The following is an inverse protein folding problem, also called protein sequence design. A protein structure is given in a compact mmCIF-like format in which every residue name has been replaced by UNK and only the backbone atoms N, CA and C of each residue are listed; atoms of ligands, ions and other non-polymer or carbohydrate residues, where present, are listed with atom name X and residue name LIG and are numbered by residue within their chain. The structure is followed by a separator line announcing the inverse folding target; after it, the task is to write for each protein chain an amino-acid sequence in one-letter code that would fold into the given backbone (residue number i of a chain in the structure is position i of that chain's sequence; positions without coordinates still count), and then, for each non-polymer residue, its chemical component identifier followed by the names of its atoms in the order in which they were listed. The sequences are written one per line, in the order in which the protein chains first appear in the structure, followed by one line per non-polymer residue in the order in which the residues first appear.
data_IF_324051258350
#
_entry.id   IF_324051258350
#
_cell.length_a   1.000
_cell.length_b   1.000
_cell.length_c   1.000
_cell.angle_alpha   90.00
_cell.angle_beta   90.00
_cell.angle_gamma   90.00
#
_symmetry.space_group_name_H-M   'P 1'
#
loop_
_entity.id
_entity.type
_entity.pdbx_description
1 polymer ?
#
# COMPACT_ATOMS: atom_id res chain seq x y z
N UNK A 1 21.30 11.57 3.69
CA UNK A 1 19.33 11.49 3.96
C UNK A 1 19.02 10.32 2.32
N UNK A 2 18.28 9.76 2.52
CA UNK A 2 17.80 8.81 1.44
C UNK A 2 16.86 9.33 0.76
N UNK A 3 16.11 9.31 -0.28
CA UNK A 3 15.16 9.41 -1.20
C UNK A 3 13.80 7.94 -0.61
N UNK A 4 12.89 8.50 -0.31
CA UNK A 4 11.73 7.25 -0.61
C UNK A 4 11.33 7.15 -1.47
N UNK A 5 11.67 5.32 -2.45
CA UNK A 5 11.20 5.69 -3.90
C UNK A 5 9.51 5.08 -3.80
N UNK A 6 8.93 5.17 -2.90
CA UNK A 6 7.53 4.91 -2.60
C UNK A 6 6.66 6.36 -2.66
N UNK A 7 6.71 7.60 -1.77
CA UNK A 7 6.56 9.21 -1.65
C UNK A 7 7.02 9.83 -2.43
N UNK A 8 8.81 9.69 -2.53
CA UNK A 8 9.76 11.40 -2.93
C UNK A 8 9.85 11.80 -1.70
N UNK A 9 9.70 11.52 -0.51
CA UNK A 9 10.27 12.30 1.21
C UNK A 9 11.45 11.40 1.02
N UNK A 10 12.29 12.63 1.73
CA UNK A 10 13.77 12.59 2.13
C UNK A 10 13.59 12.00 3.65
N UNK A 11 14.34 10.81 3.84
CA UNK A 11 14.35 10.28 5.66
C UNK A 11 15.34 9.66 5.56
N UNK A 12 15.94 9.71 7.05
CA UNK A 12 16.93 9.19 7.50
C UNK A 12 16.82 7.38 7.88
N UNK A 13 18.05 7.05 7.23
CA UNK A 13 17.82 5.09 7.53
C UNK A 13 18.38 4.72 9.04
N UNK A 14 17.44 4.06 9.61
CA UNK A 14 17.77 3.16 11.62
C UNK A 14 19.49 3.27 10.93
N UNK A 15 20.33 3.31 12.55
CA UNK A 15 21.43 2.65 12.57
C UNK A 15 21.82 1.11 11.92
N UNK A 16 22.44 0.75 11.03
CA UNK A 16 22.47 -0.53 10.25
C UNK A 16 21.38 -0.87 9.27
N UNK A 17 20.54 0.38 9.00
CA UNK A 17 19.94 0.19 7.91
C UNK A 17 19.96 0.79 6.68
N UNK A 18 21.38 0.55 6.27
CA UNK A 18 21.47 1.24 5.14
C UNK A 18 20.73 0.98 3.80
N UNK A 19 20.47 -0.51 4.04
CA UNK A 19 19.95 -1.48 2.63
C UNK A 19 18.38 -0.50 2.56
N UNK A 20 17.94 0.41 3.15
CA UNK A 20 16.31 0.37 3.48
C UNK A 20 15.89 1.36 2.37
N UNK A 21 14.98 1.34 1.43
CA UNK A 21 14.49 2.06 0.28
C UNK A 21 13.53 3.23 0.98
N UNK A 22 12.50 2.79 1.69
CA UNK A 22 11.27 3.39 1.61
C UNK A 22 11.50 3.88 3.76
N UNK A 23 10.67 5.11 3.23
CA UNK A 23 10.30 5.60 4.82
C UNK A 23 9.83 4.93 5.64
N UNK A 24 9.84 5.53 6.96
CA UNK A 24 8.99 4.59 7.96
C UNK A 24 7.45 5.31 7.93
N UNK A 25 7.03 5.78 7.44
CA UNK A 25 5.48 6.64 7.32
C UNK A 25 5.12 5.07 5.86
N UNK A 26 5.80 4.78 4.58
CA UNK A 26 5.60 3.80 3.66
C UNK A 26 5.78 2.07 3.97
N UNK A 27 6.92 2.26 4.87
CA UNK A 27 7.22 1.32 4.99
C UNK A 27 7.73 0.80 6.72
N UNK A 28 6.36 0.98 7.68
CA UNK A 28 7.10 0.43 9.07
C UNK A 28 7.64 0.13 9.59
N UNK A 29 8.40 0.17 10.46
CA UNK A 29 9.11 -0.61 11.25
C UNK A 29 8.52 -1.37 12.66
N UNK A 30 7.85 -2.32 12.78
CA UNK A 30 7.70 -2.55 14.11
C UNK A 30 8.25 -2.86 15.19
N UNK A 31 8.72 -2.76 16.25
CA UNK A 31 9.47 -3.20 17.57
C UNK A 31 8.52 -3.79 18.86
N UNK A 32 8.85 -5.47 18.87
CA UNK A 32 8.50 -6.25 20.20
C UNK A 32 9.06 -6.21 21.65
N UNK A 33 8.98 -5.94 22.01
CA UNK A 33 9.49 -6.34 23.52
C UNK A 33 9.59 -5.10 24.06
N UNK A 34 10.20 -4.59 24.98
CA UNK A 34 10.69 -3.57 26.05
C UNK A 34 11.92 -3.76 26.85
N UNK A 35 12.55 -2.64 26.51
CA UNK A 35 13.78 -2.31 27.13
C UNK A 35 15.12 -3.27 26.01
N UNK A 36 15.93 -3.54 27.13
CA UNK A 36 17.11 -4.31 25.72
C UNK A 36 16.61 -5.51 25.31
N UNK A 37 15.17 -5.93 25.43
CA UNK A 37 15.02 -6.95 24.71
C UNK A 37 14.24 -6.74 23.35
N UNK A 38 13.58 -5.32 23.07
CA UNK A 38 13.41 -4.39 22.37
C UNK A 38 14.20 -5.29 20.76
N UNK A 39 13.10 -5.69 19.58
CA UNK A 39 13.59 -5.93 18.82
C UNK A 39 12.94 -5.35 17.75
N UNK A 40 13.47 -5.09 16.55
CA UNK A 40 12.79 -5.01 15.01
C UNK A 40 12.20 -5.95 14.32
N UNK A 41 10.52 -6.07 14.24
CA UNK A 41 9.78 -6.57 13.63
C UNK A 41 8.99 -6.63 12.63
N UNK A 42 8.95 -7.51 11.97
CA UNK A 42 8.50 -7.75 10.56
C UNK A 42 6.39 -7.88 10.59
N UNK A 43 5.91 -6.54 10.67
CA UNK A 43 4.41 -6.78 10.98
C UNK A 43 3.81 -6.83 9.78
N UNK A 44 3.46 -7.68 9.10
CA UNK A 44 2.64 -7.82 8.16
C UNK A 44 1.43 -7.01 7.33
N UNK A 45 0.29 -7.21 8.54
CA UNK A 45 -0.87 -5.98 8.60
C UNK A 45 -0.40 -4.69 8.80
N UNK A 46 0.56 -4.14 9.71
CA UNK A 46 1.21 -3.10 9.29
C UNK A 46 1.63 -2.30 8.18
N UNK A 47 2.31 -3.27 7.78
CA UNK A 47 2.96 -3.27 6.57
C UNK A 47 1.89 -3.30 5.17
N UNK A 48 0.99 -4.09 5.52
CA UNK A 48 0.06 -4.22 4.28
C UNK A 48 -1.25 -2.63 4.33
N UNK A 49 -1.33 -1.99 5.70
CA UNK A 49 -1.81 -1.14 5.79
C UNK A 49 -1.35 0.38 5.36
N UNK A 50 -0.29 0.30 5.68
CA UNK A 50 0.81 1.65 4.89
C UNK A 50 0.78 1.62 3.54
N UNK A 51 1.34 0.40 2.94
CA UNK A 51 0.94 -0.06 1.42
C UNK A 51 0.01 0.53 0.86
N UNK A 52 -1.78 0.10 1.05
CA UNK A 52 -2.55 0.89 0.75
C UNK A 52 -2.25 2.06 0.93
N UNK A 53 -2.24 2.68 2.13
CA UNK A 53 -2.47 4.45 2.52
C UNK A 53 -2.00 4.85 1.29
N UNK A 54 -0.16 4.11 0.56
CA UNK A 54 0.04 5.09 -0.34
C UNK A 54 -0.43 4.51 -1.68
N UNK A 55 -0.82 3.35 -1.77
CA UNK A 55 -1.77 3.22 -3.04
C UNK A 55 -2.70 3.82 -3.70
N UNK A 56 -3.88 4.33 -2.31
CA UNK A 56 -4.77 4.66 -2.49
C UNK A 56 -4.23 6.14 -2.92
N UNK A 57 -3.60 6.88 -2.45
CA UNK A 57 -2.93 8.43 -2.60
C UNK A 57 -2.46 8.18 -3.86
N UNK A 58 -1.77 7.86 -4.54
CA UNK A 58 -1.45 7.83 -5.85
C UNK A 58 -2.56 7.32 -6.95
N UNK A 59 -3.84 6.85 -6.35
CA UNK A 59 -4.46 6.91 -7.26
C UNK A 59 -5.60 8.06 -7.11
N UNK A 60 -5.57 8.74 -6.37
CA UNK A 60 -6.10 10.43 -6.02
C UNK A 60 -6.92 10.23 -4.89
N UNK A 61 -6.92 9.18 -4.10
CA UNK A 61 -7.32 9.28 -3.11
C UNK A 61 -9.16 9.18 -2.57
N UNK A 62 -9.48 9.32 -3.38
CA UNK A 62 -10.99 9.16 -3.61
C UNK A 62 -11.81 7.96 -4.60
N UNK A 63 -13.12 7.28 -4.22
CA UNK A 63 -13.43 6.32 -5.43
C UNK A 63 -13.25 7.48 -7.00
N UNK A 64 -13.15 6.90 -7.53
CA UNK A 64 -13.04 7.43 -9.24
C UNK A 64 -14.53 7.75 -9.67
N UNK A 65 -15.26 6.83 -9.65
CA UNK A 65 -16.77 7.02 -10.23
C UNK A 65 -17.47 8.11 -8.65
N UNK A 66 -17.70 8.25 -7.81
CA UNK A 66 -18.48 8.95 -6.71
C UNK A 66 -18.31 9.44 -5.37
N UNK A 67 -16.56 9.66 -5.91
CA UNK A 67 -15.81 10.50 -4.95
C UNK A 67 -15.33 10.23 -3.82
N UNK A 68 -16.23 9.10 -3.29
CA UNK A 68 -15.78 9.22 -1.82
C UNK A 68 -15.23 8.75 -1.56
N UNK A 69 -14.12 9.37 -0.07
CA UNK A 69 -12.81 9.63 0.33
C UNK A 69 -12.63 9.19 1.60
N UNK A 70 -14.03 9.17 2.74
CA UNK A 70 -14.00 9.15 4.33
C UNK A 70 -13.66 8.21 4.63
N UNK A 71 -13.31 7.25 3.89
CA UNK A 71 -12.59 5.48 4.92
C UNK A 71 -11.63 5.05 3.72
N UNK A 72 -10.95 4.74 3.97
CA UNK A 72 -9.42 4.45 3.59
C UNK A 72 -9.79 2.97 3.09
N UNK A 73 -10.61 2.60 4.14
CA UNK A 73 -10.75 0.99 4.41
C UNK A 73 -12.11 0.78 3.42
N UNK A 74 -12.82 1.61 3.35
CA UNK A 74 -14.07 1.04 1.91
C UNK A 74 -13.67 1.44 0.84
N UNK A 75 -12.41 1.82 0.43
CA UNK A 75 -11.89 1.45 -1.20
C UNK A 75 -11.15 0.60 -1.54
N UNK A 76 -11.41 0.41 -2.51
CA UNK A 76 -11.03 -1.31 -3.47
C UNK A 76 -10.60 -0.49 -4.70
N UNK A 77 -8.93 -1.46 -5.27
CA UNK A 77 -8.63 -1.43 -6.65
C UNK A 77 -9.30 -2.35 -7.02
N UNK A 78 -10.15 -2.00 -8.45
CA UNK A 78 -10.76 -2.71 -9.44
C UNK A 78 -9.72 -2.83 -10.69
N UNK A 79 -9.75 -4.06 -11.29
CA UNK A 79 -8.78 -4.29 -12.25
C UNK A 79 -9.65 -3.71 -13.75
N UNK A 80 -9.20 -3.37 -14.73
CA UNK A 80 -10.23 -2.46 -15.60
C UNK A 80 -10.35 -4.17 -16.51
N UNK A 81 -9.33 -5.01 -16.84
CA UNK A 81 -9.54 -6.16 -17.68
C UNK A 81 -9.75 -7.33 -16.68
N UNK A 82 -10.95 -7.74 -16.69
CA UNK A 82 -11.09 -8.97 -16.32
C UNK A 82 -10.44 -10.68 -16.70
N UNK A 83 -10.30 -10.25 -17.78
CA UNK A 83 -8.90 -11.61 -18.31
C UNK A 83 -7.73 -11.47 -17.97
N UNK A 84 -6.87 -10.41 -17.23
CA UNK A 84 -6.07 -9.85 -16.58
C UNK A 84 -6.19 -10.73 -15.19
N UNK A 85 -7.01 -11.75 -15.12
CA UNK A 85 -7.72 -12.76 -13.72
C UNK A 85 -6.48 -12.92 -12.87
N UNK A 86 -7.03 -12.82 -11.49
CA UNK A 86 -6.42 -12.40 -10.17
C UNK A 86 -5.01 -13.02 -9.63
N UNK A 87 -4.10 -12.28 -9.11
CA UNK A 87 -3.51 -12.74 -8.03
C UNK A 87 -2.62 -11.32 -7.99
N UNK A 88 -2.83 -10.45 -6.71
CA UNK A 88 -1.59 -9.69 -6.30
C UNK A 88 -2.33 -8.64 -5.18
N UNK A 89 -3.17 -7.63 -4.95
CA UNK A 89 -2.78 -6.38 -4.30
C UNK A 89 -3.60 -6.64 -3.21
N UNK A 90 -4.82 -7.54 -3.14
CA UNK A 90 -5.30 -7.62 -1.97
C UNK A 90 -4.92 -9.02 -1.48
N UNK A 91 -3.82 -9.97 -1.74
CA UNK A 91 -2.90 -10.35 -1.20
C UNK A 91 -1.81 -10.20 -0.09
N UNK A 92 -1.15 -9.02 -0.34
CA UNK A 92 -0.53 -8.02 0.94
C UNK A 92 1.20 -9.13 0.70
N UNK A 93 1.03 -9.91 0.28
CA UNK A 93 2.49 -10.70 0.52
C UNK A 93 3.53 -10.57 -0.90
N UNK A 94 4.73 -10.49 -0.26
CA UNK A 94 5.74 -10.86 -1.03
C UNK A 94 6.13 -9.90 -1.84
N UNK A 95 5.87 -9.00 -2.59
CA UNK A 95 6.25 -8.31 -3.84
C UNK A 95 7.14 -7.05 -3.06
N UNK A 96 8.22 -6.68 -4.56
CA UNK A 96 8.57 -5.83 -4.58
C UNK A 96 7.67 -4.34 -4.23
N UNK A 97 8.01 -3.14 -4.52
CA UNK A 97 7.20 -1.85 -4.29
C UNK A 97 6.91 -1.78 -5.95
N UNK A 98 7.69 -1.66 -6.60
CA UNK A 98 7.97 -1.62 -7.96
C UNK A 98 6.28 -2.70 -8.47
N UNK A 99 6.58 -4.01 -8.65
CA UNK A 99 5.59 -4.82 -8.98
C UNK A 99 4.34 -4.66 -8.52
N UNK A 100 3.79 -4.00 -6.88
CA UNK A 100 3.02 -3.74 -6.64
C UNK A 100 2.50 -2.29 -7.36
N UNK A 101 3.25 -0.64 -7.61
CA UNK A 101 3.03 -0.54 -8.45
C UNK A 101 2.70 -0.30 -9.89
N UNK A 102 3.23 -1.20 -10.46
CA UNK A 102 2.66 -1.91 -12.26
C UNK A 102 1.52 -2.39 -11.96
N UNK A 103 0.99 -3.28 -11.17
CA UNK A 103 -0.69 -4.23 -10.52
C UNK A 103 -1.25 -2.60 -10.35
N UNK A 104 -1.00 -1.82 -9.44
CA UNK A 104 -1.94 -0.26 -9.18
C UNK A 104 -2.10 0.40 -10.46
N UNK A 105 -1.27 0.54 -11.68
CA UNK A 105 -1.64 0.92 -12.79
C UNK A 105 -2.66 -0.04 -13.95
N UNK A 106 -2.86 -0.45 -13.71
CA UNK A 106 -3.65 -1.56 -14.35
C UNK A 106 -5.22 -1.61 -13.46
N UNK A 107 -5.10 -0.79 -12.15
CA UNK A 107 -6.86 -0.55 -11.65
C UNK A 107 -7.49 0.61 -11.72
N UNK A 108 -8.68 0.98 -11.38
CA UNK A 108 -8.87 2.05 -10.56
C UNK A 108 -9.85 1.86 -9.11
N UNK A 109 -9.72 3.19 -8.86
CA UNK A 109 -9.97 2.95 -7.19
C UNK A 109 -11.38 3.42 -7.12
N UNK A 110 -12.26 2.32 -6.72
CA UNK A 110 -13.89 2.31 -6.33
C UNK A 110 -13.94 2.00 -4.32
N UNK A 111 -14.77 3.01 -4.23
CA UNK A 111 -15.79 2.24 -3.21
C UNK A 111 -16.13 1.15 -3.33
N UNK A 112 -15.95 0.51 -2.25
CA UNK A 112 -17.07 -0.81 -2.30
C UNK A 112 -18.22 -1.28 -2.59
N UNK A 113 -19.43 0.01 -2.68
CA UNK A 113 -20.37 -0.04 -3.40
C UNK A 113 -20.15 0.33 -4.91
N UNK A 114 -19.25 0.86 -5.20
CA UNK A 114 -19.57 1.58 -6.63
C UNK A 114 -18.89 0.08 -7.39
N UNK A 115 -17.73 -0.44 -6.70
CA UNK A 115 -16.53 -1.79 -6.94
C UNK A 115 -17.52 -2.71 -7.19
N UNK A 116 -18.76 -3.38 -6.41
CA UNK A 116 -19.60 -4.20 -6.07
C UNK A 116 -20.16 -4.00 -7.79
N UNK A 117 -20.89 -2.98 -7.82
CA UNK A 117 -21.48 -2.66 -9.29
C UNK A 117 -20.69 -2.98 -10.20
N UNK A 118 -19.35 -2.73 -10.54
CA UNK A 118 -18.99 -2.68 -11.72
C UNK A 118 -18.62 -4.53 -11.95
N UNK A 119 -18.66 -5.38 -10.98
CA UNK A 119 -18.77 -6.60 -10.79
C UNK A 119 -20.22 -7.15 -11.36
N UNK A 120 -21.04 -6.56 -11.41
CA UNK A 120 -22.34 -7.01 -11.67
C UNK A 120 -22.88 -6.18 -12.94
N UNK A 121 -22.17 -5.60 -13.91
CA UNK A 121 -22.84 -5.84 -14.86
C UNK A 121 -22.62 -6.12 -15.87
#
# INVERSE_FOLDING_TARGET
MKKCEICGKEFTPIKGGGTRKYCFECSPSTKNGEGEKERQVHNKTVLRRAMKKQAVKIKGGKCSKCNYDKCIDALEFHHLDPAIKESGLGNGNTRSWDKYKKELEKCILLCANCHREEHNK
#
